data_IF_907232037644
#
_entry.id   IF_907232037644
#
_cell.length_a   1.000
_cell.length_b   1.000
_cell.length_c   1.000
_cell.angle_alpha   90.00
_cell.angle_beta   90.00
_cell.angle_gamma   90.00
#
_symmetry.space_group_name_H-M   'P 1'
#
loop_
_entity.id
_entity.type
_entity.pdbx_description
1 polymer ?
#
# COMPACT_ATOMS: atom_id res chain seq x y z
N UNK A 1 2.39 6.19 17.29
CA UNK A 1 0.99 5.86 18.04
C UNK A 1 0.61 4.23 17.53
N UNK A 2 -0.41 3.90 18.14
CA UNK A 2 -1.14 2.88 17.26
C UNK A 2 -2.57 3.33 16.91
N UNK A 3 -3.17 2.84 15.82
CA UNK A 3 -4.02 3.07 15.07
C UNK A 3 -4.62 2.21 14.26
N UNK A 4 -5.98 2.12 14.52
CA UNK A 4 -7.00 0.92 13.25
C UNK A 4 -6.85 2.17 12.10
N UNK A 5 -7.04 0.96 10.90
CA UNK A 5 -7.31 1.76 9.71
C UNK A 5 -9.03 2.62 9.61
N UNK A 6 -9.85 1.93 10.63
CA UNK A 6 -11.10 2.61 10.59
C UNK A 6 -11.01 3.35 11.61
N UNK A 7 -10.48 4.25 12.20
CA UNK A 7 -10.16 4.81 13.28
C UNK A 7 -10.24 6.72 12.50
N UNK A 8 -11.11 7.43 12.45
CA UNK A 8 -10.86 8.50 12.12
C UNK A 8 -10.48 9.66 12.97
N UNK A 9 -10.40 8.98 13.94
CA UNK A 9 -9.82 10.55 15.60
C UNK A 9 -8.28 10.11 15.57
N UNK A 10 -7.12 9.04 14.79
CA UNK A 10 -6.28 9.36 14.53
C UNK A 10 -5.74 10.72 14.66
N UNK A 11 -4.77 11.06 15.63
CA UNK A 11 -3.86 12.06 15.88
C UNK A 11 -2.26 11.84 14.73
N UNK A 12 -2.54 10.55 13.85
CA UNK A 12 -1.10 10.66 13.28
C UNK A 12 -1.30 11.44 12.13
N UNK A 13 0.12 12.25 12.11
CA UNK A 13 0.21 12.95 10.85
C UNK A 13 0.14 12.70 9.47
N UNK A 14 0.96 13.55 8.37
CA UNK A 14 1.04 13.44 7.29
C UNK A 14 2.53 12.42 7.33
N UNK A 15 2.48 11.53 6.07
CA UNK A 15 4.07 11.14 5.93
C UNK A 15 4.31 11.44 4.49
N UNK A 16 5.14 11.58 3.91
CA UNK A 16 6.34 12.08 2.45
C UNK A 16 6.12 10.29 1.97
N UNK A 17 6.68 9.18 3.09
CA UNK A 17 6.53 7.94 3.14
C UNK A 17 5.86 6.62 3.67
N UNK A 18 4.82 5.64 3.42
CA UNK A 18 4.26 5.22 4.10
C UNK A 18 4.78 3.70 3.37
N UNK A 19 4.83 2.92 4.23
CA UNK A 19 5.08 0.92 4.07
C UNK A 19 4.74 0.75 4.85
N UNK A 20 4.01 -0.80 4.26
CA UNK A 20 3.26 -1.91 4.67
C UNK A 20 3.49 -3.23 4.19
N UNK A 21 3.65 -4.29 4.58
CA UNK A 21 4.14 -5.63 4.22
C UNK A 21 2.69 -6.51 4.96
N UNK A 22 2.07 -7.57 3.77
CA UNK A 22 1.24 -8.45 4.14
C UNK A 22 0.07 -7.72 4.51
N UNK A 23 -0.85 -6.96 3.92
CA UNK A 23 -1.96 -6.46 4.16
C UNK A 23 -3.07 -6.71 3.73
N UNK A 24 -3.61 -7.36 2.55
CA UNK A 24 -4.58 -7.48 1.43
C UNK A 24 -5.33 -8.56 1.68
N UNK A 25 -5.75 -9.01 3.29
CA UNK A 25 -6.34 -10.08 3.51
C UNK A 25 -7.78 -10.07 3.01
N UNK A 26 -8.71 -9.24 2.88
CA UNK A 26 -10.00 -9.43 2.79
C UNK A 26 -10.37 -7.63 1.84
N UNK A 27 -11.51 -7.79 1.08
CA UNK A 27 -12.05 -6.98 0.15
C UNK A 27 -12.06 -5.88 0.69
N UNK A 28 -12.69 -5.85 1.93
CA UNK A 28 -13.19 -4.68 2.74
C UNK A 28 -11.81 -3.79 3.36
N UNK A 29 -11.08 -4.78 3.82
CA UNK A 29 -9.78 -4.01 3.92
C UNK A 29 -8.79 -3.28 2.84
N UNK A 30 -8.96 -3.37 1.65
CA UNK A 30 -8.64 -2.74 0.37
C UNK A 30 -9.05 -1.17 0.95
N UNK A 31 -10.45 -1.03 0.59
CA UNK A 31 -11.18 0.56 0.85
C UNK A 31 -10.76 0.82 2.60
N UNK A 32 -10.48 0.32 3.10
CA UNK A 32 -9.94 1.13 4.43
C UNK A 32 -9.17 1.31 3.96
N UNK A 33 -7.90 0.37 3.66
CA UNK A 33 -6.30 0.71 3.78
C UNK A 33 -5.99 1.62 2.77
N UNK A 34 -6.86 1.97 1.44
CA UNK A 34 -6.61 3.24 0.72
C UNK A 34 -6.89 4.51 1.79
N UNK A 35 -8.02 4.64 2.29
CA UNK A 35 -8.60 5.83 2.44
C UNK A 35 -7.81 6.01 3.98
N UNK A 36 -7.26 4.97 4.70
CA UNK A 36 -6.27 4.99 5.44
C UNK A 36 -4.96 6.37 5.03
N UNK A 37 -4.34 5.29 4.11
CA UNK A 37 -3.24 5.90 3.36
C UNK A 37 -3.47 7.21 2.72
N UNK A 38 -4.54 7.48 1.94
CA UNK A 38 -5.30 8.83 1.87
C UNK A 38 -5.02 9.97 3.02
N UNK A 39 -5.60 9.42 3.72
CA UNK A 39 -5.73 10.72 5.24
C UNK A 39 -4.68 10.73 5.85
N UNK A 40 -3.32 9.86 5.67
CA UNK A 40 -2.03 10.21 6.47
C UNK A 40 -0.86 10.20 5.49
N UNK A 41 -1.55 10.49 4.11
CA UNK A 41 -0.28 10.97 3.03
C UNK A 41 0.36 12.63 2.64
N UNK A 42 1.09 12.60 2.58
CA UNK A 42 1.43 14.21 2.32
C UNK A 42 0.62 14.58 0.84
N UNK A 43 0.90 15.72 0.21
CA UNK A 43 0.54 15.70 -1.37
C UNK A 43 1.28 15.06 -2.14
N UNK A 44 3.02 14.98 -1.96
CA UNK A 44 3.88 14.37 -2.29
C UNK A 44 4.15 13.28 -1.10
N UNK A 45 3.90 12.48 -1.90
CA UNK A 45 4.01 11.17 -1.09
C UNK A 45 4.37 9.23 -1.63
N UNK A 46 5.29 9.04 -1.50
CA UNK A 46 5.43 7.57 -1.50
C UNK A 46 4.86 6.26 -0.94
N UNK A 47 4.31 5.29 -0.99
CA UNK A 47 3.41 4.65 -0.64
C UNK A 47 4.16 2.78 -1.09
N UNK A 48 4.68 1.97 -0.21
CA UNK A 48 5.58 0.98 -0.98
C UNK A 48 4.59 -0.19 0.02
N UNK A 49 3.71 -1.12 -0.55
CA UNK A 49 3.01 -2.32 0.11
C UNK A 49 3.99 -3.63 -0.37
N UNK A 50 4.18 -4.48 -0.14
CA UNK A 50 4.30 -5.95 0.21
C UNK A 50 3.27 -6.55 0.08
N UNK A 51 2.76 -7.52 -1.17
CA UNK A 51 1.94 -8.43 -1.62
C UNK A 51 2.43 -9.63 -2.22
N UNK A 52 2.12 -10.59 -0.97
CA UNK A 52 2.57 -11.76 -1.16
C UNK A 52 1.99 -13.15 -2.08
N UNK A 53 0.90 -11.81 -2.97
CA UNK A 53 0.16 -12.59 -4.20
C UNK A 53 -1.54 -12.99 -3.37
N UNK A 54 -2.45 -11.89 -2.80
CA UNK A 54 -3.18 -12.20 -2.20
C UNK A 54 -4.54 -11.63 -3.09
N UNK A 55 -3.87 -11.34 -4.49
CA UNK A 55 -5.18 -11.65 -5.46
C UNK A 55 -5.72 -9.67 -5.87
N UNK A 56 -5.64 -9.06 -4.52
CA UNK A 56 -6.32 -7.55 -4.35
C UNK A 56 -5.75 -6.30 -5.22
N UNK A 57 -4.44 -6.52 -5.86
CA UNK A 57 -3.31 -5.46 -5.67
C UNK A 57 -3.77 -4.47 -6.69
N UNK A 58 -4.58 -5.38 -7.94
CA UNK A 58 -5.51 -4.69 -8.84
C UNK A 58 -6.61 -3.83 -8.38
N UNK A 59 -7.55 -4.08 -7.74
CA UNK A 59 -8.58 -3.19 -6.39
C UNK A 59 -7.70 -1.85 -5.54
N UNK A 60 -6.34 -2.47 -4.56
CA UNK A 60 -6.16 -1.36 -4.72
C UNK A 60 -5.47 -0.28 -5.62
N UNK A 61 -4.89 -0.95 -6.60
CA UNK A 61 -4.38 0.60 -7.63
C UNK A 61 -5.11 1.22 -7.56
N UNK A 62 -6.57 0.53 -8.67
CA UNK A 62 -7.85 1.09 -9.10
C UNK A 62 -8.45 2.21 -7.68
N UNK A 63 -8.16 2.07 -6.55
CA UNK A 63 -8.33 3.08 -5.45
C UNK A 63 -7.57 4.23 -5.44
N UNK A 64 -6.09 3.58 -5.24
CA UNK A 64 -4.72 4.44 -5.05
C UNK A 64 -4.77 5.41 -6.04
N UNK A 65 -4.84 5.16 -7.80
CA UNK A 65 -5.23 5.75 -8.60
C UNK A 65 -6.27 6.80 -8.56
N UNK A 66 -7.55 7.02 -8.08
CA UNK A 66 -8.47 7.52 -7.25
C UNK A 66 -8.01 8.64 -6.36
N UNK A 67 -6.87 8.56 -5.84
CA UNK A 67 -6.35 9.41 -4.86
C UNK A 67 -5.52 10.14 -5.71
N UNK A 68 -4.83 10.12 -6.83
CA UNK A 68 -4.20 10.69 -7.75
C UNK A 68 -2.59 10.30 -7.47
N UNK A 69 -2.44 8.88 -7.15
CA UNK A 69 -1.07 8.11 -7.11
C UNK A 69 -0.97 7.34 -8.70
N UNK A 70 0.06 6.87 -9.12
CA UNK A 70 0.64 6.75 -9.97
C UNK A 70 0.85 5.22 -9.18
N UNK A 71 1.16 4.05 -9.98
CA UNK A 71 1.07 3.03 -9.39
C UNK A 71 1.89 1.50 -10.48
N UNK A 72 3.09 1.37 -9.75
CA UNK A 72 3.78 0.36 -10.34
C UNK A 72 3.76 -1.16 -9.55
N UNK A 73 3.77 -2.35 -10.19
CA UNK A 73 4.00 -3.43 -9.56
C UNK A 73 5.10 -4.20 -10.49
N UNK A 74 6.13 -4.12 -8.82
CA UNK A 74 7.59 -5.06 -9.45
C UNK A 74 7.84 -6.33 -8.24
N UNK A 75 8.31 -6.98 -9.11
CA UNK A 75 9.51 -8.52 -8.28
C UNK A 75 10.37 -8.00 -7.47
N UNK A 76 10.66 -8.28 -6.75
CA UNK A 76 12.63 -8.45 -5.93
C UNK A 76 13.36 -8.75 -7.21
N UNK A 77 14.04 -7.97 -7.33
CA UNK A 77 15.42 -9.01 -7.96
C UNK A 77 15.99 -10.32 -7.88
N UNK A 78 16.71 -10.17 -6.85
CA UNK A 78 17.60 -11.00 -5.82
C UNK A 78 16.05 -11.93 -4.77
N UNK A 79 16.57 -13.14 -5.10
CA UNK A 79 15.70 -13.88 -4.46
C UNK A 79 15.95 -15.38 -3.89
N UNK A 80 17.29 -15.13 -4.43
CA UNK A 80 17.90 -16.52 -4.10
C UNK A 80 18.24 -17.10 -2.73
N UNK A 81 17.74 -16.36 -1.37
CA UNK A 81 17.95 -16.56 -0.19
C UNK A 81 16.73 -17.08 0.30
N UNK A 82 15.48 -17.13 -0.51
CA UNK A 82 14.54 -17.59 -0.31
C UNK A 82 14.15 -19.33 -0.69
N UNK A 83 13.85 -20.36 0.63
CA UNK A 83 13.83 -21.74 0.30
C UNK A 83 12.67 -21.49 -0.74
N UNK A 84 11.85 -20.81 -1.36
CA UNK A 84 10.21 -20.83 -2.36
C UNK A 84 10.32 -19.37 -2.93
N UNK A 85 10.12 -19.69 -4.58
CA UNK A 85 10.17 -18.34 -5.33
C UNK A 85 9.54 -17.22 -4.57
N UNK A 86 9.31 -16.34 -4.32
CA UNK A 86 8.25 -15.40 -4.48
C UNK A 86 7.17 -15.35 -5.52
N UNK A 87 6.60 -15.21 -5.45
CA UNK A 87 5.36 -14.92 -6.06
C UNK A 87 4.47 -13.66 -6.37
N UNK A 88 4.69 -13.48 -5.27
CA UNK A 88 3.71 -11.76 -5.24
C UNK A 88 4.53 -10.80 -5.84
N UNK A 89 4.04 -9.49 -5.14
CA UNK A 89 4.49 -8.21 -5.84
C UNK A 89 4.89 -7.05 -4.71
N UNK A 90 5.92 -6.15 -5.23
CA UNK A 90 6.17 -5.10 -4.43
C UNK A 90 5.06 -3.86 -4.79
N UNK A 91 4.32 -3.66 -4.98
CA UNK A 91 3.05 -2.86 -4.95
C UNK A 91 3.70 -0.82 -4.64
N UNK A 92 4.20 -0.17 -5.87
CA UNK A 92 4.91 1.35 -5.94
C UNK A 92 3.45 1.97 -5.77
N UNK A 93 3.05 3.43 -5.28
CA UNK A 93 2.16 3.97 -5.53
C UNK A 93 2.95 5.78 -5.02
N UNK A 94 3.11 6.08 -5.99
CA UNK A 94 3.77 7.72 -5.87
C UNK A 94 2.68 8.59 -6.53
N UNK A 95 2.62 10.18 -6.05
CA UNK A 95 1.98 11.46 -5.92
C UNK A 95 3.09 12.34 -5.81
N UNK A 96 2.99 13.21 -6.58
CA UNK A 96 4.44 14.06 -6.98
C UNK A 96 4.01 15.46 -7.16
N UNK A 97 2.97 16.18 -6.46
CA UNK A 97 1.78 16.77 -6.62
C UNK A 97 1.96 17.96 -5.72
#
# INVERSE_FOLDING_TARGET
ERVDWADDRSKLGLFDVIIGSDLLYEDEHVQLLSDFIENHASPQCDVIIVDPGRGRKTKLSTKMSGYGFASSHVQPIDTDYLEQQFKGYILEFSRDV
#
